data_IF_625803304319
#
_entry.id   IF_625803304319
#
_cell.length_a   1.000
_cell.length_b   1.000
_cell.length_c   1.000
_cell.angle_alpha   90.00
_cell.angle_beta   90.00
_cell.angle_gamma   90.00
#
_symmetry.space_group_name_H-M   'P 1'
#
loop_
_entity.id
_entity.type
_entity.pdbx_description
1 polymer ?
#
# COMPACT_ATOMS: atom_id res chain seq x y z
N UNK A 1 7.83 14.84 -21.43
CA UNK A 1 6.44 15.59 -22.09
C UNK A 1 6.32 15.83 -20.51
N UNK A 2 5.45 17.10 -19.89
CA UNK A 2 4.55 17.59 -19.16
C UNK A 2 4.37 16.65 -18.48
N UNK A 3 4.47 17.02 -16.89
CA UNK A 3 3.74 16.19 -15.35
C UNK A 3 2.26 16.86 -15.02
N UNK A 4 1.25 15.70 -15.50
CA UNK A 4 -0.08 16.43 -15.22
C UNK A 4 -0.24 15.48 -13.95
N UNK A 5 -0.82 16.45 -13.23
CA UNK A 5 -1.47 16.24 -11.62
C UNK A 5 -2.79 16.05 -11.38
N UNK A 6 -3.76 15.18 -10.91
CA UNK A 6 -5.24 15.18 -11.40
C UNK A 6 -5.67 15.66 -9.67
N UNK A 7 -6.43 16.69 -9.22
CA UNK A 7 -6.59 17.18 -7.96
C UNK A 7 -8.34 16.23 -7.86
N UNK A 8 -8.55 16.23 -6.74
CA UNK A 8 -9.97 16.52 -6.43
C UNK A 8 -10.22 17.30 -4.84
N UNK A 9 -11.23 18.64 -5.24
CA UNK A 9 -11.30 19.94 -4.38
C UNK A 9 -9.73 20.45 -4.24
N UNK A 10 -9.76 20.99 -3.23
CA UNK A 10 -8.57 21.78 -2.75
C UNK A 10 -7.35 21.26 -1.97
N UNK A 11 -7.47 19.91 -1.63
CA UNK A 11 -6.47 19.37 -0.96
C UNK A 11 -6.36 17.75 -1.24
N UNK A 12 -7.12 17.34 -1.87
CA UNK A 12 -6.59 16.06 -2.25
C UNK A 12 -6.52 16.02 -3.71
N UNK A 13 -5.04 15.14 -4.01
CA UNK A 13 -4.55 14.40 -5.53
C UNK A 13 -4.91 13.12 -5.23
N UNK A 14 -5.14 12.59 -6.78
CA UNK A 14 -5.61 11.46 -7.01
C UNK A 14 -4.96 10.32 -8.19
N UNK A 15 -4.01 11.67 -8.52
CA UNK A 15 -2.72 10.77 -9.50
C UNK A 15 -2.10 11.59 -9.96
N UNK A 16 -0.96 11.28 -11.18
CA UNK A 16 -0.30 11.64 -11.65
C UNK A 16 0.23 11.05 -13.02
N UNK A 17 0.52 12.15 -14.19
CA UNK A 17 0.81 10.98 -15.34
C UNK A 17 1.97 12.10 -16.13
N UNK A 18 2.68 11.11 -16.92
CA UNK A 18 3.62 12.25 -18.31
C UNK A 18 2.31 12.25 -19.57
N UNK A 19 2.34 13.61 -19.97
CA UNK A 19 1.55 13.60 -21.45
C UNK A 19 2.56 12.57 -22.31
N UNK A 20 1.81 11.99 -23.26
CA UNK A 20 2.87 11.36 -24.04
C UNK A 20 2.51 11.27 -25.78
N UNK A 21 1.42 12.43 -25.62
CA UNK A 21 1.50 12.45 -26.90
C UNK A 21 1.35 14.64 -27.33
N UNK A 22 1.04 14.42 -28.77
CA UNK A 22 0.99 15.86 -29.07
C UNK A 22 -0.84 16.02 -28.61
N UNK A 23 -1.16 17.60 -28.99
CA UNK A 23 -2.76 17.80 -29.18
C UNK A 23 -3.08 16.96 -30.32
N UNK A 24 -4.42 16.42 -30.07
CA UNK A 24 -5.04 16.31 -31.25
C UNK A 24 -6.78 16.42 -30.58
N UNK A 25 -7.79 17.03 -31.92
CA UNK A 25 -8.96 17.23 -31.62
C UNK A 25 -9.44 15.83 -32.35
N UNK A 26 -10.44 15.06 -31.74
CA UNK A 26 -11.85 14.10 -31.60
C UNK A 26 -13.05 14.74 -31.38
N UNK A 27 -13.94 14.83 -32.67
CA UNK A 27 -15.61 14.90 -32.62
C UNK A 27 -16.16 13.93 -31.68
N UNK A 28 -15.59 12.33 -31.56
CA UNK A 28 -16.19 11.36 -31.11
C UNK A 28 -16.50 11.44 -29.80
N UNK A 29 -15.51 12.06 -28.90
CA UNK A 29 -15.65 12.08 -27.48
C UNK A 29 -16.29 13.33 -26.82
N UNK A 30 -16.66 13.31 -25.50
CA UNK A 30 -17.41 14.61 -24.79
C UNK A 30 -16.47 15.48 -24.70
N UNK A 31 -15.11 15.50 -24.86
CA UNK A 31 -13.89 16.51 -24.51
C UNK A 31 -13.14 16.20 -26.13
N UNK A 32 -13.47 17.18 -26.96
CA UNK A 32 -12.41 16.95 -27.93
C UNK A 32 -10.97 17.32 -28.19
N UNK A 33 -10.76 18.30 -27.36
CA UNK A 33 -9.11 18.57 -27.09
C UNK A 33 -8.57 17.58 -26.50
N UNK A 34 -7.45 16.63 -26.78
CA UNK A 34 -7.34 15.88 -26.03
C UNK A 34 -5.76 15.50 -26.22
N UNK A 35 -4.94 14.75 -25.35
CA UNK A 35 -3.51 14.72 -25.50
C UNK A 35 -3.58 13.08 -24.53
N UNK A 36 -2.81 12.21 -24.89
CA UNK A 36 -2.82 11.28 -24.40
C UNK A 36 -1.87 11.12 -22.67
N UNK A 37 -2.14 10.74 -22.17
CA UNK A 37 -1.42 10.77 -20.68
C UNK A 37 -0.80 9.34 -20.36
N UNK A 38 0.25 9.06 -20.07
CA UNK A 38 0.86 7.85 -19.39
C UNK A 38 0.95 7.71 -17.71
N UNK A 39 -0.24 7.65 -17.25
CA UNK A 39 -0.24 7.33 -16.15
C UNK A 39 0.43 6.96 -14.85
N UNK A 40 1.24 7.15 -14.00
CA UNK A 40 2.04 6.46 -13.66
C UNK A 40 1.50 5.93 -11.97
N UNK A 41 0.73 7.07 -11.18
CA UNK A 41 0.55 6.21 -10.34
C UNK A 41 -1.18 7.26 -10.05
N UNK A 42 -1.70 6.33 -9.44
CA UNK A 42 -3.13 6.87 -8.93
C UNK A 42 -3.48 6.37 -7.51
N UNK A 43 -4.16 7.13 -6.59
CA UNK A 43 -4.36 7.33 -5.10
C UNK A 43 -4.52 8.18 -4.38
N UNK A 44 -5.29 8.49 -3.48
CA UNK A 44 -5.63 9.69 -2.61
C UNK A 44 -4.23 10.19 -1.76
N UNK A 45 -4.15 11.42 -2.10
CA UNK A 45 -2.89 12.13 -0.99
C UNK A 45 -3.71 13.07 -0.40
N UNK A 46 -3.38 13.54 0.42
CA UNK A 46 -3.65 14.61 1.29
C UNK A 46 -2.82 15.84 0.83
N UNK A 47 -2.90 17.11 0.98
CA UNK A 47 -2.01 18.13 0.42
C UNK A 47 -2.17 19.18 1.63
N UNK A 48 -1.37 18.70 3.02
CA UNK A 48 -1.62 19.80 3.95
C UNK A 48 -1.10 21.19 4.10
N UNK A 49 -0.23 20.91 3.38
CA UNK A 49 0.81 22.09 3.35
C UNK A 49 0.79 23.50 2.69
N UNK A 50 -0.53 22.90 1.34
CA UNK A 50 -0.70 24.19 0.45
C UNK A 50 -2.52 23.79 0.04
N UNK A 51 -2.92 24.88 -0.71
CA UNK A 51 -4.13 24.87 -1.20
C UNK A 51 -3.78 24.40 -2.97
N UNK A 52 -4.61 23.58 -3.37
CA UNK A 52 -4.46 22.97 -4.93
C UNK A 52 -5.12 24.01 -5.66
N UNK A 53 -5.10 24.72 -6.62
CA UNK A 53 -4.92 25.82 -7.30
C UNK A 53 -6.97 25.51 -7.68
N UNK A 54 -7.73 26.24 -7.62
CA UNK A 54 -9.14 26.25 -7.74
C UNK A 54 -9.33 25.91 -9.74
N UNK A 55 -8.66 26.60 -10.15
CA UNK A 55 -9.09 26.36 -11.63
C UNK A 55 -9.00 25.06 -11.36
N UNK A 56 -9.79 24.31 -13.12
CA UNK A 56 -9.65 23.18 -13.56
C UNK A 56 -8.33 22.60 -14.10
N UNK A 57 -7.76 23.75 -14.77
CA UNK A 57 -6.27 23.22 -15.53
C UNK A 57 -5.53 25.29 -14.71
N UNK A 58 -4.21 24.63 -14.32
CA UNK A 58 -3.15 25.27 -14.37
C UNK A 58 -2.03 25.06 -14.40
N UNK A 59 -1.40 26.17 -15.01
CA UNK A 59 0.22 25.93 -15.11
C UNK A 59 1.14 26.35 -13.75
N UNK A 60 1.34 25.31 -12.80
CA UNK A 60 2.44 25.21 -11.73
C UNK A 60 3.59 25.31 -11.66
N UNK A 61 4.26 25.13 -12.74
CA UNK A 61 5.67 25.22 -12.83
C UNK A 61 6.53 25.90 -12.18
N UNK A 62 6.39 27.01 -12.34
CA UNK A 62 7.22 28.40 -11.74
C UNK A 62 6.72 28.50 -9.72
N UNK A 63 6.00 27.70 -9.47
CA UNK A 63 5.78 27.58 -8.15
C UNK A 63 6.47 26.36 -7.58
N UNK A 64 7.46 26.73 -7.61
CA UNK A 64 8.82 25.63 -7.01
C UNK A 64 9.01 24.86 -6.04
N UNK A 65 8.35 25.71 -4.44
CA UNK A 65 8.39 25.12 -3.28
C UNK A 65 6.93 24.33 -3.75
N UNK A 66 5.85 24.84 -3.99
CA UNK A 66 4.41 23.80 -4.10
C UNK A 66 4.81 22.88 -4.81
N UNK A 67 5.33 22.85 -6.31
CA UNK A 67 5.68 21.67 -7.03
C UNK A 67 6.49 20.80 -6.03
N UNK A 68 7.27 21.05 -5.72
CA UNK A 68 8.37 20.21 -4.80
C UNK A 68 7.35 19.41 -3.85
N UNK A 69 6.67 20.31 -2.80
CA UNK A 69 5.72 19.79 -1.82
C UNK A 69 5.07 18.61 -2.51
N UNK A 70 4.51 18.80 -3.49
CA UNK A 70 3.23 18.09 -4.48
C UNK A 70 4.01 17.02 -4.49
N UNK A 71 5.16 16.51 -5.33
CA UNK A 71 5.96 15.92 -5.29
C UNK A 71 6.06 15.01 -4.21
N UNK A 72 6.63 15.70 -2.83
CA UNK A 72 7.02 14.92 -2.00
C UNK A 72 5.94 14.36 -1.46
N UNK A 73 4.29 14.50 -1.47
CA UNK A 73 3.12 14.21 -0.58
C UNK A 73 2.73 13.10 -1.80
N UNK A 74 2.98 13.19 -3.11
CA UNK A 74 2.65 12.02 -3.89
C UNK A 74 3.67 11.37 -4.42
N UNK A 75 4.66 11.16 -3.97
CA UNK A 75 6.08 10.05 -3.91
C UNK A 75 6.73 10.35 -5.40
N UNK A 76 6.88 11.21 -5.88
CA UNK A 76 7.40 11.79 -7.27
C UNK A 76 9.17 11.50 -6.90
N UNK A 77 9.46 12.55 -5.95
CA UNK A 77 10.46 13.08 -4.92
C UNK A 77 11.20 11.50 -4.37
N UNK A 78 10.74 11.03 -4.26
CA UNK A 78 11.11 9.45 -3.51
C UNK A 78 11.77 8.76 -4.50
N UNK A 79 12.96 9.09 -4.91
CA UNK A 79 13.69 7.66 -5.76
C UNK A 79 12.96 6.73 -5.16
N UNK A 80 12.40 6.15 -5.96
CA UNK A 80 11.95 4.45 -6.06
C UNK A 80 13.71 4.31 -5.25
N UNK A 81 13.43 4.54 -4.19
CA UNK A 81 14.97 4.02 -3.12
C UNK A 81 15.25 2.33 -3.77
N UNK A 82 15.97 1.97 -4.07
CA UNK A 82 16.09 0.72 -4.83
C UNK A 82 15.36 -0.08 -3.50
N UNK A 83 13.89 0.02 -3.89
CA UNK A 83 13.21 -1.28 -2.77
C UNK A 83 13.83 -2.49 -2.86
N UNK A 84 14.91 -2.78 -3.52
CA UNK A 84 15.44 -3.96 -3.82
C UNK A 84 17.33 -4.21 -4.24
N UNK A 85 17.75 -3.65 -3.17
CA UNK A 85 18.94 -3.91 -2.83
C UNK A 85 19.75 -5.06 -2.72
N UNK A 86 19.01 -5.76 -1.50
CA UNK A 86 19.34 -7.21 -1.59
C UNK A 86 18.58 -8.25 -2.00
N UNK A 87 17.54 -7.94 -2.72
CA UNK A 87 16.59 -8.99 -3.46
C UNK A 87 16.29 -8.74 -4.85
N UNK A 88 17.22 -9.23 -6.10
CA UNK A 88 17.04 -8.66 -7.00
C UNK A 88 15.49 -9.24 -7.45
N UNK A 89 14.68 -7.95 -8.08
CA UNK A 89 13.16 -8.30 -8.37
C UNK A 89 13.06 -9.44 -9.11
N UNK A 90 13.64 -9.89 -9.82
CA UNK A 90 14.09 -11.25 -10.45
C UNK A 90 13.61 -12.50 -9.38
N UNK A 91 13.94 -12.29 -8.39
CA UNK A 91 14.48 -13.51 -7.29
C UNK A 91 13.06 -13.39 -6.95
N UNK A 92 12.32 -12.25 -6.72
CA UNK A 92 11.25 -12.33 -5.96
C UNK A 92 10.19 -12.73 -6.89
N UNK A 93 10.14 -12.66 -7.98
CA UNK A 93 9.20 -12.87 -9.08
C UNK A 93 9.52 -14.23 -9.81
N UNK A 94 10.67 -15.05 -9.54
CA UNK A 94 11.19 -16.17 -9.79
C UNK A 94 9.94 -17.13 -9.68
N UNK A 95 9.37 -17.43 -8.91
CA UNK A 95 8.52 -18.06 -7.83
C UNK A 95 6.90 -17.82 -7.99
N UNK A 96 6.86 -16.20 -7.97
CA UNK A 96 5.07 -15.84 -8.37
C UNK A 96 4.96 -16.10 -9.93
N UNK A 97 3.94 -16.21 -9.93
CA UNK A 97 2.80 -16.40 -11.15
C UNK A 97 2.26 -14.97 -11.38
N UNK A 98 2.54 -13.83 -10.73
CA UNK A 98 2.01 -12.30 -10.60
C UNK A 98 3.59 -11.81 -11.78
N UNK A 99 2.53 -10.71 -12.92
CA UNK A 99 3.59 -10.06 -13.66
C UNK A 99 3.96 -8.18 -12.79
N UNK A 100 4.77 -8.33 -13.21
CA UNK A 100 5.68 -7.30 -12.26
C UNK A 100 4.81 -6.00 -12.04
N UNK A 101 4.26 -5.76 -13.23
CA UNK A 101 3.21 -4.76 -12.99
C UNK A 101 2.16 -4.65 -11.85
N UNK A 102 1.67 -5.80 -11.90
CA UNK A 102 0.84 -5.95 -10.82
C UNK A 102 1.19 -6.50 -9.50
N UNK A 103 2.55 -6.99 -9.31
CA UNK A 103 2.99 -6.93 -8.48
C UNK A 103 3.61 -5.54 -7.74
N UNK A 104 3.95 -4.84 -7.86
CA UNK A 104 3.85 -3.11 -8.01
C UNK A 104 2.90 -2.37 -7.99
N UNK A 105 1.83 -2.80 -8.35
CA UNK A 105 0.61 -1.94 -8.19
C UNK A 105 0.22 -2.66 -6.67
N UNK A 106 0.35 -3.66 -6.28
CA UNK A 106 -0.09 -4.52 -4.62
C UNK A 106 1.05 -3.81 -3.52
N UNK A 107 1.89 -3.66 -4.19
CA UNK A 107 3.03 -3.06 -3.02
C UNK A 107 2.80 -1.77 -3.03
N UNK A 108 2.47 -0.56 -3.86
CA UNK A 108 2.00 0.61 -3.76
C UNK A 108 0.75 0.79 -3.08
N UNK A 109 -0.01 -0.21 -3.38
CA UNK A 109 -1.50 0.18 -2.75
C UNK A 109 -1.57 -0.47 -0.67
N UNK A 110 -0.55 -0.98 -0.82
CA UNK A 110 -0.39 -1.89 0.65
C UNK A 110 0.48 -0.81 1.58
N UNK A 111 1.44 0.02 1.00
CA UNK A 111 2.49 0.97 1.27
C UNK A 111 1.59 2.20 1.48
N UNK A 112 0.39 2.51 0.57
CA UNK A 112 -0.43 3.57 0.90
C UNK A 112 -1.74 3.20 2.01
N UNK A 113 -2.29 2.24 1.91
CA UNK A 113 -3.86 1.67 2.47
C UNK A 113 -2.98 0.94 3.89
N UNK A 114 -1.61 0.75 3.90
CA UNK A 114 -1.39 -0.31 5.16
C UNK A 114 -1.97 -0.98 5.14
N UNK A 115 -3.01 -1.91 4.59
CA UNK A 115 -3.75 -3.05 4.48
C UNK A 115 -3.85 -3.47 3.06
N UNK A 116 -4.24 -5.17 2.77
CA UNK A 116 -4.39 -5.31 1.25
C UNK A 116 -4.94 -7.01 1.72
N UNK A 117 -6.06 -6.97 0.99
CA UNK A 117 -7.01 -8.49 0.55
C UNK A 117 -6.72 -9.23 -0.07
N UNK A 118 -5.74 -10.28 -0.23
CA UNK A 118 -5.52 -10.97 -1.27
C UNK A 118 -6.64 -12.43 -1.95
N UNK A 119 -7.54 -12.14 -2.84
CA UNK A 119 -8.31 -13.22 -2.90
C UNK A 119 -7.84 -13.58 -4.07
N UNK A 120 -8.76 -14.96 -4.26
CA UNK A 120 -8.33 -16.45 -5.42
C UNK A 120 -8.51 -17.46 -4.35
N UNK A 121 -8.94 -18.70 -5.54
CA UNK A 121 -8.94 -20.20 -5.15
C UNK A 121 -8.39 -20.47 -4.46
N UNK A 122 -8.24 -21.61 -3.63
CA UNK A 122 -7.59 -22.50 -2.95
C UNK A 122 -6.07 -22.90 -3.92
N UNK A 123 -5.04 -22.61 -3.28
CA UNK A 123 -4.06 -23.34 -4.02
C UNK A 123 -3.30 -22.29 -4.77
N UNK A 124 -3.89 -21.50 -5.62
CA UNK A 124 -3.40 -19.99 -5.95
C UNK A 124 -2.03 -19.84 -5.19
N UNK A 125 -0.86 -20.05 -4.24
CA UNK A 125 -0.13 -19.53 -3.92
C UNK A 125 -0.67 -18.09 -2.96
N UNK A 126 -1.79 -17.55 -2.61
CA UNK A 126 -2.04 -16.42 -2.12
C UNK A 126 -1.03 -15.79 -0.88
N UNK A 127 -1.04 -16.74 0.17
CA UNK A 127 0.25 -16.76 1.79
C UNK A 127 1.55 -16.89 1.05
N UNK A 128 2.09 -17.52 0.32
CA UNK A 128 3.44 -17.54 -0.37
C UNK A 128 3.44 -15.81 -1.13
N UNK A 129 2.60 -15.45 -1.84
CA UNK A 129 2.57 -14.43 -2.42
C UNK A 129 2.93 -13.06 -1.18
N UNK A 130 2.10 -13.08 -0.26
CA UNK A 130 1.83 -12.56 1.14
C UNK A 130 3.36 -12.41 1.43
N UNK A 131 3.69 -13.51 1.43
CA UNK A 131 5.59 -13.57 2.64
C UNK A 131 6.03 -12.95 1.47
N UNK A 132 5.74 -12.89 0.76
CA UNK A 132 7.19 -12.66 -0.43
C UNK A 132 6.77 -11.04 -1.01
N UNK A 133 5.85 -10.42 -0.59
CA UNK A 133 5.30 -8.92 -0.49
C UNK A 133 5.75 -8.13 0.91
N UNK A 134 5.75 -9.22 2.13
CA UNK A 134 6.52 -8.57 2.82
C UNK A 134 7.88 -8.17 3.13
N UNK A 135 8.73 -9.52 2.50
CA UNK A 135 9.66 -9.63 2.19
C UNK A 135 10.66 -8.38 1.19
N UNK A 136 9.58 -8.40 0.51
CA UNK A 136 9.96 -7.26 -0.81
C UNK A 136 9.90 -6.01 -0.18
N UNK A 137 8.78 -5.37 0.71
CA UNK A 137 8.99 -4.17 1.82
C UNK A 137 10.01 -4.11 2.38
N UNK A 138 10.20 -4.98 3.67
CA UNK A 138 11.33 -5.17 4.25
C UNK A 138 12.62 -4.84 4.02
N UNK A 139 12.78 -5.48 2.67
CA UNK A 139 14.26 -5.51 1.68
C UNK A 139 15.17 -6.42 2.70
N UNK A 140 14.79 -7.41 2.59
CA UNK A 140 15.16 -8.50 4.08
C UNK A 140 14.08 -9.67 3.97
N UNK A 141 14.76 -11.06 4.24
CA UNK A 141 14.27 -12.33 4.71
C UNK A 141 14.33 -12.40 5.94
N UNK A 142 13.40 -11.62 6.91
CA UNK A 142 13.13 -11.89 8.63
C UNK A 142 12.07 -12.16 8.89
N UNK A 143 11.73 -13.58 9.05
CA UNK A 143 10.62 -13.83 9.39
C UNK A 143 10.24 -13.48 10.61
N UNK A 144 11.07 -13.01 11.55
CA UNK A 144 10.60 -12.61 12.99
C UNK A 144 10.10 -10.99 12.98
N UNK A 145 9.96 -10.77 11.74
CA UNK A 145 8.92 -9.25 11.44
C UNK A 145 7.73 -9.63 10.75
N UNK A 146 7.06 -10.75 10.74
CA UNK A 146 6.30 -11.38 9.83
C UNK A 146 5.34 -12.70 10.86
N UNK A 147 4.22 -12.23 11.32
CA UNK A 147 3.65 -12.81 12.19
C UNK A 147 2.28 -13.15 11.29
N UNK A 148 1.89 -14.86 10.85
CA UNK A 148 0.96 -15.21 10.43
C UNK A 148 -0.15 -16.07 11.21
N UNK A 149 -1.06 -15.77 11.07
CA UNK A 149 -2.95 -16.44 12.09
C UNK A 149 -3.66 -17.10 10.88
N UNK A 150 -3.61 -18.41 10.64
CA UNK A 150 -5.08 -18.88 10.48
C UNK A 150 -5.91 -18.80 11.18
N UNK A 151 -7.49 -18.39 10.28
CA UNK A 151 -8.59 -18.10 11.21
C UNK A 151 -9.27 -19.49 10.83
N UNK A 152 -9.51 -20.32 11.98
CA UNK A 152 -10.98 -20.79 12.06
C UNK A 152 -12.22 -20.46 13.06
N UNK A 153 -12.85 -21.41 13.18
CA UNK A 153 -14.54 -21.02 13.51
C UNK A 153 -14.02 -20.98 15.58
N UNK A 154 -13.32 -21.96 16.11
CA UNK A 154 -12.70 -21.45 17.35
C UNK A 154 -11.90 -20.58 17.72
N UNK A 155 -11.80 -19.87 16.51
CA UNK A 155 -10.59 -18.45 16.73
C UNK A 155 -11.14 -17.35 17.61
N UNK A 156 -10.73 -16.93 18.68
CA UNK A 156 -11.72 -16.13 19.71
C UNK A 156 -10.88 -14.62 19.40
N UNK A 157 -11.87 -13.90 19.97
CA UNK A 157 -11.69 -12.64 19.82
C UNK A 157 -10.04 -12.42 21.29
N UNK A 158 -10.20 -13.27 22.19
CA UNK A 158 -9.91 -13.35 23.58
C UNK A 158 -8.30 -13.84 22.70
N UNK A 159 -8.23 -14.73 22.09
CA UNK A 159 -6.77 -15.28 21.34
C UNK A 159 -6.03 -14.34 20.23
N UNK A 160 -6.79 -13.96 19.76
CA UNK A 160 -7.06 -12.62 18.88
C UNK A 160 -5.91 -11.02 19.41
N UNK A 161 -7.02 -10.82 20.43
CA UNK A 161 -6.79 -9.39 20.91
C UNK A 161 -6.09 -9.52 22.35
N UNK A 162 -7.39 -9.56 22.97
CA UNK A 162 -6.75 -10.11 24.68
C UNK A 162 -8.20 -10.39 25.30
N UNK A 163 -7.91 -11.58 26.01
CA UNK A 163 -8.69 -12.13 26.99
C UNK A 163 -8.19 -12.59 28.74
N UNK A 164 -9.59 -12.68 29.40
CA UNK A 164 -8.91 -13.10 30.70
C UNK A 164 -9.28 -14.41 30.72
N UNK A 165 -7.49 -15.21 31.35
CA UNK A 165 -7.53 -16.38 31.42
C UNK A 165 -7.06 -16.73 32.66
N UNK A 166 -7.81 -17.62 33.30
CA UNK A 166 -7.84 -18.28 35.07
C UNK A 166 -5.86 -18.51 35.35
N UNK A 167 -6.17 -18.25 36.42
CA UNK A 167 -4.53 -17.70 36.94
C UNK A 167 -4.37 -18.22 38.24
N UNK A 168 -4.33 -19.43 38.85
CA UNK A 168 -4.36 -19.80 40.37
C UNK A 168 -5.72 -19.82 41.05
N UNK A 169 -5.56 -18.45 41.49
CA UNK A 169 -7.07 -18.03 42.02
C UNK A 169 -7.51 -16.35 41.81
N UNK A 170 -6.99 -16.48 40.86
CA UNK A 170 -7.82 -15.10 39.62
C UNK A 170 -8.12 -14.91 38.45
N UNK A 171 -8.14 -14.05 37.80
CA UNK A 171 -8.45 -14.24 36.40
C UNK A 171 -7.47 -12.99 35.89
N UNK A 172 -6.65 -13.12 35.50
CA UNK A 172 -5.42 -12.41 34.33
C UNK A 172 -5.59 -12.11 33.14
N UNK A 173 -5.37 -10.97 32.73
CA UNK A 173 -5.59 -10.51 31.26
C UNK A 173 -4.24 -10.61 30.32
N UNK A 174 -4.51 -11.61 29.40
CA UNK A 174 -3.18 -12.05 28.48
C UNK A 174 -4.12 -11.45 27.28
N UNK A 175 -2.61 -11.23 26.70
CA UNK A 175 -2.33 -10.53 25.26
C UNK A 175 -2.56 -11.05 23.99
N UNK A 176 -3.59 -11.39 22.87
CA UNK A 176 -3.55 -11.96 21.90
C UNK A 176 -2.77 -12.00 20.86
N UNK A 177 -2.13 -12.68 19.92
CA UNK A 177 -1.03 -13.12 18.96
C UNK A 177 -0.95 -11.39 18.37
N UNK A 178 -2.38 -11.01 17.74
CA UNK A 178 -2.13 -9.68 17.46
C UNK A 178 -1.55 -8.45 17.86
N UNK A 179 -2.10 -8.39 19.48
CA UNK A 179 -2.03 -7.25 20.36
C UNK A 179 -0.38 -7.03 20.83
N UNK A 180 0.46 -8.91 20.83
CA UNK A 180 1.50 -8.98 20.80
C UNK A 180 2.45 -8.53 19.91
N UNK A 181 1.77 -8.96 19.25
CA UNK A 181 2.37 -8.42 17.52
C UNK A 181 2.66 -7.07 17.40
N UNK A 182 1.27 -5.76 17.47
CA UNK A 182 1.37 -5.04 17.65
C UNK A 182 2.55 -3.94 19.03
N UNK A 183 2.45 -4.43 20.04
CA UNK A 183 3.76 -3.91 20.68
C UNK A 183 4.94 -4.25 20.48
N UNK A 184 5.21 -5.26 19.64
CA UNK A 184 6.89 -6.09 19.35
C UNK A 184 7.18 -4.83 18.46
N UNK A 185 5.90 -4.38 17.02
CA UNK A 185 6.56 -3.44 16.27
C UNK A 185 6.07 -1.89 16.71
N UNK A 186 5.69 -1.63 17.79
CA UNK A 186 5.71 -0.21 18.30
C UNK A 186 7.39 -0.10 18.79
N UNK A 187 7.86 -1.35 19.38
CA UNK A 187 9.25 -0.99 20.36
C UNK A 187 10.16 -1.25 19.29
N UNK A 188 10.05 -1.50 17.90
CA UNK A 188 10.88 -1.39 16.81
C UNK A 188 10.53 -0.39 15.69
N UNK A 189 10.48 0.67 15.82
CA UNK A 189 9.65 1.69 14.67
C UNK A 189 9.87 1.98 13.55
N UNK A 190 12.03 1.65 13.54
CA UNK A 190 12.34 1.91 12.57
C UNK A 190 12.53 0.80 11.12
N UNK A 191 12.13 -0.46 11.67
CA UNK A 191 11.27 -1.46 10.85
C UNK A 191 10.31 -1.38 10.64
N UNK A 192 9.82 -2.44 9.32
CA UNK A 192 8.07 -2.88 8.75
C UNK A 192 8.23 -3.45 9.38
N UNK A 193 6.83 -4.21 9.82
CA UNK A 193 6.73 -5.67 10.40
C UNK A 193 4.99 -5.82 9.82
N UNK A 194 4.98 -7.31 9.45
CA UNK A 194 3.80 -7.57 8.30
C UNK A 194 2.63 -8.45 9.10
N UNK A 195 1.36 -8.44 9.49
CA UNK A 195 0.36 -9.55 9.92
C UNK A 195 0.00 -9.95 8.95
N UNK A 196 -0.17 -11.36 8.74
CA UNK A 196 -0.81 -12.11 7.84
C UNK A 196 -2.02 -12.80 8.69
N UNK A 197 -2.86 -12.30 8.23
CA UNK A 197 -4.17 -13.49 8.43
C UNK A 197 -5.00 -13.98 7.41
N UNK A 198 -4.93 -15.64 7.62
CA UNK A 198 -5.00 -16.64 6.28
C UNK A 198 -6.26 -16.67 6.52
N UNK A 199 -7.18 -17.21 5.45
CA UNK A 199 -8.64 -17.76 5.65
C UNK A 199 -9.52 -16.50 6.99
N UNK A 200 -9.46 -15.29 6.48
CA UNK A 200 -10.14 -14.72 7.50
C UNK A 200 -11.92 -14.66 7.03
N UNK A 201 -11.79 -15.23 6.39
CA UNK A 201 -13.86 -15.92 5.80
C UNK A 201 -14.11 -16.83 6.97
N UNK A 202 -13.14 -17.74 7.97
CA UNK A 202 -13.49 -18.53 8.55
C UNK A 202 -13.65 -18.22 10.06
N UNK A 203 -13.19 -17.23 10.34
CA UNK A 203 -13.52 -16.48 11.35
C UNK A 203 -14.75 -15.70 12.00
N UNK A 204 -14.95 -16.87 13.25
CA UNK A 204 -16.27 -15.83 13.89
C UNK A 204 -16.52 -14.86 14.13
N UNK A 205 -16.92 -13.63 13.08
CA UNK A 205 -16.74 -12.51 13.04
C UNK A 205 -17.90 -11.58 13.73
N UNK A 206 -18.78 -12.49 14.66
CA UNK A 206 -20.33 -12.13 15.26
C UNK A 206 -19.99 -11.90 16.74
#
# INVERSE_FOLDING_TARGET
GDVVIVKKGNHECLGYGLVSSDYYYSESSGYPHQRKVDWKSNGLWEINNHNLPLKTLTNITEYTDFVNDLKNAIGMNTPMKNIISKFTFKDLLKDIFISKENFLKTVSLLNHKKNIILQGPPGVGKTFIAKKIAYGLMEDYDDSKIEMVQFHQSYSYEDFIQGYRPDEDSFKLVNGVFYSFCEKAKSDPDNKYFFVIDEINRGNLS
#
